data_IF_651633572645
#
_entry.id   IF_651633572645
#
_cell.length_a   1.000
_cell.length_b   1.000
_cell.length_c   1.000
_cell.angle_alpha   90.00
_cell.angle_beta   90.00
_cell.angle_gamma   90.00
#
_symmetry.space_group_name_H-M   'P 1'
#
loop_
_entity.id
_entity.type
_entity.pdbx_description
1 polymer ?
#
# COMPACT_ATOMS: atom_id res chain seq x y z
N UNK A 1 -3.99 17.90 23.49
CA UNK A 1 -4.04 19.33 23.46
C UNK A 1 -4.39 18.48 21.81
N UNK A 2 -5.91 18.99 20.80
CA UNK A 2 -5.35 19.03 19.59
C UNK A 2 -5.11 20.69 19.02
N UNK A 3 -4.44 20.27 18.03
CA UNK A 3 -3.74 21.78 17.37
C UNK A 3 -5.04 22.19 16.39
N UNK A 4 -5.06 23.32 15.83
CA UNK A 4 -5.76 23.58 15.05
C UNK A 4 -5.65 22.78 13.65
N UNK A 5 -3.90 22.71 13.39
CA UNK A 5 -3.73 22.03 12.07
C UNK A 5 -4.00 20.45 11.77
N UNK A 6 -4.33 19.54 13.37
CA UNK A 6 -4.70 18.23 13.62
C UNK A 6 -6.30 18.45 12.62
N UNK A 7 -7.03 19.54 13.49
CA UNK A 7 -8.71 19.20 12.70
C UNK A 7 -8.37 19.51 11.56
N UNK A 8 -7.79 20.39 10.86
CA UNK A 8 -7.76 21.08 9.39
C UNK A 8 -7.48 19.66 8.65
N UNK A 9 -6.32 19.13 9.39
CA UNK A 9 -5.79 17.49 8.57
C UNK A 9 -6.89 16.34 8.38
N UNK A 10 -8.06 16.71 9.72
CA UNK A 10 -9.16 15.17 10.02
C UNK A 10 -9.74 16.24 8.47
N UNK A 11 -9.94 16.85 8.51
CA UNK A 11 -11.24 17.56 7.66
C UNK A 11 -10.55 17.25 5.90
N UNK A 12 -9.59 17.92 5.79
CA UNK A 12 -8.48 17.31 5.08
C UNK A 12 -8.77 15.98 4.21
N UNK A 13 -8.39 15.07 5.63
CA UNK A 13 -8.43 13.28 4.96
C UNK A 13 -9.82 12.72 4.99
N UNK A 14 -10.89 13.24 5.38
CA UNK A 14 -12.66 12.97 5.54
C UNK A 14 -12.76 13.57 4.11
N UNK A 15 -12.50 14.65 3.40
CA UNK A 15 -12.89 15.18 2.41
C UNK A 15 -11.99 14.13 1.10
N UNK A 16 -11.20 13.97 0.92
CA UNK A 16 -9.96 12.84 0.37
C UNK A 16 -10.78 11.66 0.31
N UNK A 17 -11.19 11.00 1.26
CA UNK A 17 -11.86 9.67 1.47
C UNK A 17 -12.88 9.90 1.05
N UNK A 18 -13.94 10.96 1.18
CA UNK A 18 -15.03 11.24 0.03
C UNK A 18 -15.23 11.02 -1.24
N UNK A 19 -13.91 11.54 -1.56
CA UNK A 19 -13.61 11.48 -3.32
C UNK A 19 -13.47 10.62 -4.10
N UNK A 20 -12.06 10.21 -2.80
CA UNK A 20 -10.91 9.41 -3.90
C UNK A 20 -11.27 7.66 -3.28
N UNK A 21 -12.13 8.00 -1.78
CA UNK A 21 -11.69 6.72 -1.17
C UNK A 21 -12.49 5.27 -1.74
N UNK A 22 -11.95 4.48 -1.49
CA UNK A 22 -12.27 3.03 -2.19
C UNK A 22 -12.11 2.47 -0.87
N UNK A 23 -13.22 1.19 -0.68
CA UNK A 23 -13.29 -0.03 0.12
C UNK A 23 -12.41 -1.40 -0.51
N UNK A 24 -11.29 -1.64 0.50
CA UNK A 24 -10.80 -2.81 0.59
C UNK A 24 -10.97 -3.73 1.84
N UNK A 25 -10.47 -5.09 1.20
CA UNK A 25 -10.40 -5.95 2.30
C UNK A 25 -9.23 -6.49 2.75
N UNK A 26 -8.82 -5.98 3.69
CA UNK A 26 -7.30 -6.18 4.64
C UNK A 26 -7.64 -7.46 5.03
N UNK A 27 -6.47 -8.53 4.43
CA UNK A 27 -6.40 -9.96 5.47
C UNK A 27 -5.00 -10.23 5.49
N UNK A 28 -4.87 -9.90 7.38
CA UNK A 28 -3.89 -10.23 7.47
C UNK A 28 -3.19 -11.82 7.45
N UNK A 29 -1.45 -11.69 7.02
CA UNK A 29 -1.20 -13.28 6.82
C UNK A 29 -0.05 -13.37 7.69
N UNK A 30 0.50 -14.48 7.94
CA UNK A 30 1.65 -14.87 8.79
C UNK A 30 2.57 -15.07 7.87
N UNK A 31 3.50 -14.86 7.90
CA UNK A 31 5.07 -15.79 6.72
C UNK A 31 5.88 -16.02 7.70
N UNK A 32 6.20 -17.02 7.08
CA UNK A 32 7.39 -17.29 7.82
C UNK A 32 8.71 -17.37 7.35
N UNK A 33 9.98 -17.54 7.18
CA UNK A 33 10.76 -18.02 6.61
C UNK A 33 10.78 -19.43 5.69
N UNK A 34 10.80 -19.64 4.36
CA UNK A 34 10.67 -20.98 4.00
C UNK A 34 8.63 -21.31 3.89
N UNK A 35 8.17 -20.59 4.50
CA UNK A 35 6.51 -20.96 4.68
C UNK A 35 5.92 -20.38 3.84
N UNK A 36 4.71 -20.95 3.05
CA UNK A 36 3.94 -19.76 2.18
C UNK A 36 3.37 -19.10 3.13
N UNK A 37 2.81 -18.41 2.76
CA UNK A 37 2.25 -16.93 3.33
C UNK A 37 0.53 -17.81 3.87
N UNK A 38 0.26 -17.69 4.66
CA UNK A 38 -1.32 -17.92 4.88
C UNK A 38 -2.28 -17.08 5.93
N UNK A 39 -2.93 -17.24 5.95
CA UNK A 39 -3.93 -16.47 6.78
C UNK A 39 -3.77 -16.23 8.20
N UNK A 40 -4.14 -15.31 9.12
CA UNK A 40 -3.31 -15.31 10.68
C UNK A 40 -4.90 -15.40 11.55
N UNK A 41 -4.55 -16.28 12.60
CA UNK A 41 -5.71 -16.79 13.02
C UNK A 41 -5.83 -15.34 14.30
N UNK A 42 -5.41 -14.67 14.36
CA UNK A 42 -4.91 -14.10 15.73
C UNK A 42 -5.60 -12.61 15.01
N UNK A 43 -5.57 -12.34 14.08
CA UNK A 43 -5.78 -11.06 13.08
C UNK A 43 -6.96 -11.42 12.52
N UNK A 44 -8.32 -11.06 12.77
CA UNK A 44 -9.37 -11.35 11.34
C UNK A 44 -9.26 -10.26 10.12
N UNK A 45 -9.97 -10.81 8.98
CA UNK A 45 -9.96 -10.13 7.77
C UNK A 45 -11.09 -8.96 8.59
N UNK A 46 -10.84 -7.27 7.56
CA UNK A 46 -11.36 -6.34 8.09
C UNK A 46 -11.48 -5.65 6.57
N UNK A 47 -12.55 -4.73 6.56
CA UNK A 47 -12.88 -3.69 5.83
C UNK A 47 -12.17 -2.34 5.74
N UNK A 48 -11.29 -1.99 5.07
CA UNK A 48 -10.94 -0.74 5.46
C UNK A 48 -11.06 0.49 4.43
N UNK A 49 -11.45 1.40 4.19
CA UNK A 49 -11.66 2.33 3.10
C UNK A 49 -9.96 3.17 3.49
N UNK A 50 -9.89 3.51 2.09
CA UNK A 50 -8.42 4.69 1.94
C UNK A 50 -8.43 4.89 0.53
N UNK A 51 -7.51 5.25 -0.16
CA UNK A 51 -7.13 6.19 -1.18
C UNK A 51 -5.57 5.20 -1.98
N UNK A 52 -6.85 4.44 -3.19
CA UNK A 52 -5.99 3.79 -4.09
C UNK A 52 -4.92 4.78 -4.65
N UNK A 53 -3.37 4.63 -5.20
CA UNK A 53 -2.97 5.13 -6.09
C UNK A 53 -2.07 4.13 -6.53
N UNK A 54 -2.02 4.37 -8.40
CA UNK A 54 -0.79 3.81 -8.98
C UNK A 54 0.15 4.82 -10.07
N UNK A 55 1.06 4.63 -9.77
CA UNK A 55 1.86 5.34 -10.47
C UNK A 55 3.02 4.70 -11.00
N UNK A 56 3.07 4.88 -12.61
CA UNK A 56 4.37 4.58 -13.31
C UNK A 56 5.39 5.64 -13.48
N UNK A 57 6.19 5.20 -12.58
CA UNK A 57 7.28 5.75 -12.65
C UNK A 57 8.64 5.31 -13.58
N UNK A 58 9.27 6.06 -14.70
CA UNK A 58 10.25 5.64 -15.71
C UNK A 58 11.92 5.76 -14.79
N UNK A 59 12.61 4.87 -14.67
CA UNK A 59 13.88 5.03 -14.05
C UNK A 59 15.01 4.64 -15.00
N UNK A 60 15.61 5.25 -14.92
CA UNK A 60 16.79 5.84 -16.22
C UNK A 60 17.95 4.71 -15.67
N UNK A 61 18.78 3.23 -15.91
CA UNK A 61 19.71 2.92 -15.32
C UNK A 61 20.68 2.97 -16.21
N UNK A 62 21.92 3.79 -15.19
CA UNK A 62 22.95 3.67 -16.17
C UNK A 62 24.01 2.94 -15.99
N UNK A 63 23.79 2.24 -16.49
CA UNK A 63 25.68 0.83 -16.69
C UNK A 63 26.81 2.23 -16.16
N UNK A 64 27.77 2.15 -15.41
CA UNK A 64 29.05 2.38 -15.37
C UNK A 64 29.47 1.50 -15.81
N UNK A 65 30.18 1.50 -16.87
CA UNK A 65 31.76 0.97 -17.47
C UNK A 65 32.72 1.10 -17.25
N UNK A 66 33.27 0.20 -16.88
CA UNK A 66 34.67 0.56 -15.95
C UNK A 66 35.80 0.18 -17.92
N UNK A 67 36.43 1.95 -17.82
CA UNK A 67 37.54 2.22 -19.21
C UNK A 67 36.75 2.11 -20.36
N UNK A 68 35.23 2.74 -20.85
CA UNK A 68 34.51 2.16 -21.65
C UNK A 68 33.66 3.52 -22.28
N UNK A 69 33.29 3.04 -22.87
CA UNK A 69 32.71 3.80 -24.04
C UNK A 69 30.58 3.50 -24.13
N UNK A 70 30.55 2.63 -22.53
CA UNK A 70 29.49 1.69 -22.96
C UNK A 70 28.61 3.15 -22.46
N UNK A 71 28.12 3.49 -22.92
CA UNK A 71 26.50 4.56 -22.71
C UNK A 71 25.09 3.94 -22.99
N UNK A 72 25.31 2.84 -22.37
CA UNK A 72 23.64 2.25 -22.40
C UNK A 72 23.03 2.87 -21.39
N UNK A 73 21.79 3.25 -22.01
CA UNK A 73 20.53 4.15 -20.98
C UNK A 73 19.30 2.75 -21.10
N UNK A 74 19.09 2.02 -20.02
CA UNK A 74 17.74 0.94 -20.09
C UNK A 74 16.88 1.95 -18.93
N UNK A 75 15.66 2.12 -19.58
CA UNK A 75 14.51 2.73 -19.33
C UNK A 75 13.97 1.55 -18.54
N UNK A 76 13.56 1.53 -17.38
CA UNK A 76 12.65 0.55 -16.89
C UNK A 76 11.28 1.55 -16.20
N UNK A 77 10.52 1.25 -17.10
CA UNK A 77 9.22 1.11 -16.50
C UNK A 77 8.55 1.00 -14.83
N UNK A 78 8.76 1.22 -13.96
CA UNK A 78 8.22 0.62 -12.49
C UNK A 78 6.91 1.39 -12.12
N UNK A 79 5.54 0.01 -11.73
CA UNK A 79 4.25 0.84 -11.53
C UNK A 79 4.17 0.13 -9.99
N UNK A 80 4.37 1.20 -9.72
CA UNK A 80 4.39 1.44 -8.06
C UNK A 80 2.52 1.60 -7.24
N UNK A 81 1.97 0.91 -6.66
CA UNK A 81 1.08 1.19 -6.18
C UNK A 81 1.01 1.25 -5.00
N UNK A 82 -0.03 2.08 -4.26
CA UNK A 82 0.42 2.33 -2.70
C UNK A 82 -1.27 2.89 -2.50
N UNK A 83 -1.63 2.43 -1.34
CA UNK A 83 -3.07 2.57 -0.39
C UNK A 83 -2.89 3.31 0.50
N UNK A 84 -3.37 4.36 0.74
CA UNK A 84 -3.26 5.47 1.59
C UNK A 84 -4.59 4.94 3.06
N UNK A 85 -4.26 5.07 4.11
CA UNK A 85 -5.29 5.26 5.16
C UNK A 85 -5.20 6.03 6.40
N UNK A 86 -6.29 6.71 6.18
CA UNK A 86 -5.80 7.99 7.16
C UNK A 86 -6.16 7.08 8.70
N UNK A 87 -5.50 8.08 9.77
CA UNK A 87 -5.38 8.14 11.33
C UNK A 87 -6.40 7.79 11.98
N UNK A 88 -7.97 8.13 11.08
CA UNK A 88 -9.00 7.74 12.25
C UNK A 88 -10.03 6.50 11.52
N UNK A 89 -8.76 5.77 10.64
CA UNK A 89 -9.50 4.73 9.91
C UNK A 89 -8.35 3.50 10.78
N UNK A 90 -7.27 3.70 11.20
CA UNK A 90 -6.33 3.08 11.78
C UNK A 90 -7.03 2.75 13.15
N UNK A 91 -7.23 3.51 13.91
CA UNK A 91 -8.19 3.93 15.10
C UNK A 91 -9.13 2.22 15.40
N UNK A 92 -9.88 2.27 14.17
CA UNK A 92 -10.79 1.37 14.36
C UNK A 92 -10.92 0.20 13.74
N UNK A 93 -9.17 -0.02 13.20
CA UNK A 93 -8.73 -1.37 12.91
C UNK A 93 -8.78 -2.71 14.16
N UNK A 94 -7.94 -1.84 15.05
CA UNK A 94 -7.90 -2.97 15.97
C UNK A 94 -6.47 -3.61 16.27
N UNK A 95 -5.70 -3.59 15.08
CA UNK A 95 -4.32 -3.81 14.53
C UNK A 95 -3.85 -2.73 13.57
N UNK A 96 -2.53 -3.15 13.33
CA UNK A 96 -1.45 -2.29 12.43
C UNK A 96 -1.76 -3.40 11.00
N UNK A 97 -1.66 -2.83 10.56
CA UNK A 97 -0.95 -3.45 8.62
C UNK A 97 0.49 -3.82 8.92
N UNK A 98 0.85 -5.12 8.30
CA UNK A 98 2.24 -4.95 8.60
C UNK A 98 2.40 -5.66 6.91
N UNK A 99 3.81 -5.56 6.88
CA UNK A 99 3.94 -6.07 5.79
C UNK A 99 4.18 -7.93 5.36
N UNK A 100 3.53 -8.51 4.05
CA UNK A 100 2.91 -9.58 3.50
C UNK A 100 1.18 -9.42 3.97
N UNK A 101 0.77 -8.41 4.75
CA UNK A 101 -0.56 -8.45 4.29
C UNK A 101 -1.93 -8.70 3.13
N UNK A 102 -2.82 -9.01 2.90
CA UNK A 102 -3.44 -8.93 1.47
C UNK A 102 -4.29 -8.04 1.49
N UNK A 103 -4.34 -7.34 0.39
CA UNK A 103 -5.21 -5.96 0.41
C UNK A 103 -6.20 -6.73 -1.17
N UNK A 104 -7.07 -6.70 -0.87
CA UNK A 104 -7.95 -7.03 -2.05
C UNK A 104 -9.13 -6.02 -2.43
N UNK A 105 -9.24 -5.63 -3.36
CA UNK A 105 -10.31 -4.37 -3.62
C UNK A 105 -11.69 -4.96 -4.44
N UNK A 106 -12.89 -5.67 -3.64
CA UNK A 106 -13.59 -6.48 -4.38
C UNK A 106 -14.67 -5.41 -5.19
N UNK A 107 -14.76 -4.21 -5.05
CA UNK A 107 -15.47 -3.36 -5.92
C UNK A 107 -14.78 -3.01 -7.75
N UNK A 108 -14.00 -3.33 -7.43
CA UNK A 108 -13.34 -3.17 -9.15
C UNK A 108 -13.10 -4.59 -9.43
N UNK A 109 -13.48 -4.38 -11.07
CA UNK A 109 -13.10 -5.94 -11.95
C UNK A 109 -12.15 -6.74 -11.58
N UNK A 110 -12.54 -8.00 -11.86
CA UNK A 110 -11.67 -8.81 -11.00
C UNK A 110 -11.30 -9.20 -9.93
N UNK A 111 -11.54 -8.42 -8.70
CA UNK A 111 -11.19 -7.92 -7.59
C UNK A 111 -9.32 -8.48 -7.51
N UNK A 112 -8.79 -7.57 -7.81
CA UNK A 112 -7.52 -7.97 -7.88
C UNK A 112 -6.72 -7.56 -6.56
N UNK A 113 -5.96 -8.25 -6.22
CA UNK A 113 -5.26 -8.54 -5.30
C UNK A 113 -3.72 -8.04 -4.59
N UNK A 114 -3.82 -7.74 -3.71
CA UNK A 114 -2.07 -6.40 -3.53
C UNK A 114 -1.29 -7.57 -2.35
N UNK A 115 -0.22 -8.01 -2.43
CA UNK A 115 0.50 -7.92 -1.22
C UNK A 115 1.06 -6.46 -0.87
N UNK A 116 0.92 -6.57 0.76
CA UNK A 116 1.85 -5.26 1.22
C UNK A 116 3.42 -5.61 1.92
N UNK A 117 3.91 -4.83 1.04
CA UNK A 117 5.44 -5.48 0.73
C UNK A 117 6.42 -3.93 1.68
N UNK A 118 5.79 -3.04 2.12
CA UNK A 118 6.34 -1.49 2.98
C UNK A 118 4.95 -0.98 3.51
N UNK A 119 5.39 -1.03 4.82
CA UNK A 119 4.43 0.17 5.76
C UNK A 119 5.36 1.46 5.94
N UNK A 120 4.43 2.51 5.78
CA UNK A 120 5.55 3.93 5.57
C UNK A 120 4.44 4.88 6.66
N UNK A 121 4.47 4.83 7.80
CA UNK A 121 3.75 6.07 8.68
C UNK A 121 3.70 7.37 8.29
N UNK A 122 3.12 7.88 8.24
CA UNK A 122 3.29 9.56 7.83
C UNK A 122 3.54 10.02 9.46
N UNK A 123 3.71 11.48 9.73
CA UNK A 123 4.01 12.20 10.43
C UNK A 123 2.73 12.78 11.57
N UNK A 124 1.85 12.56 10.64
CA UNK A 124 0.28 12.99 10.94
C UNK A 124 -0.38 11.93 11.32
N UNK A 125 0.04 10.83 11.53
CA UNK A 125 -0.38 9.39 12.19
C UNK A 125 -1.68 8.58 10.90
N UNK A 126 -1.00 9.26 9.55
CA UNK A 126 -1.80 8.34 8.35
C UNK A 126 -0.89 6.80 8.12
N UNK A 127 -1.02 5.73 7.54
CA UNK A 127 0.23 5.29 6.61
C UNK A 127 -0.83 5.09 5.68
N UNK A 128 0.86 4.78 4.95
CA UNK A 128 1.07 4.33 3.30
C UNK A 128 1.13 3.03 3.57
N UNK A 129 0.64 2.02 2.37
CA UNK A 129 1.16 1.16 2.29
C UNK A 129 1.64 0.60 0.86
N UNK A 130 2.68 0.59 0.97
CA UNK A 130 3.11 -0.07 -0.40
C UNK A 130 2.95 -1.64 -1.11
N UNK A 131 2.13 -1.19 -2.11
CA UNK A 131 1.72 -2.55 -2.83
C UNK A 131 2.27 -3.20 -3.77
N UNK A 132 2.55 -4.47 -4.23
CA UNK A 132 2.38 -5.51 -5.19
C UNK A 132 1.44 -6.37 -5.52
N UNK A 133 1.27 -6.32 -6.73
CA UNK A 133 -0.27 -6.99 -7.28
C UNK A 133 0.27 -8.73 -7.22
N UNK A 134 -0.51 -9.48 -6.55
CA UNK A 134 -0.59 -10.73 -6.39
C UNK A 134 -1.30 -11.25 -6.95
N UNK A 135 -1.43 -11.70 -8.36
CA UNK A 135 -1.94 -12.62 -9.11
C UNK A 135 -2.36 -14.07 -8.59
N UNK A 136 -3.34 -14.91 -8.71
CA UNK A 136 -3.46 -16.01 -8.46
C UNK A 136 -3.29 -16.97 -9.59
N UNK A 137 -2.32 -17.45 -9.57
CA UNK A 137 -2.13 -18.50 -10.26
C UNK A 137 -3.35 -19.34 -10.10
N UNK A 138 -4.44 -19.54 -11.60
CA UNK A 138 -5.09 -20.64 -11.39
C UNK A 138 -4.32 -21.85 -12.36
#
# INVERSE_FOLDING_TARGET
MAWAFDALDAMASGAALEAFGEESVLTPRRSAQYVEASADADRMSVRVRGVFSACSSPSDLRGQGRGGEFTGTTRLLSEQSAFWIAAAQLGELGFRPAKGDLLRFPERPGSPRFAVVAVHPTSMGDLNLLLVREDVAE
#
